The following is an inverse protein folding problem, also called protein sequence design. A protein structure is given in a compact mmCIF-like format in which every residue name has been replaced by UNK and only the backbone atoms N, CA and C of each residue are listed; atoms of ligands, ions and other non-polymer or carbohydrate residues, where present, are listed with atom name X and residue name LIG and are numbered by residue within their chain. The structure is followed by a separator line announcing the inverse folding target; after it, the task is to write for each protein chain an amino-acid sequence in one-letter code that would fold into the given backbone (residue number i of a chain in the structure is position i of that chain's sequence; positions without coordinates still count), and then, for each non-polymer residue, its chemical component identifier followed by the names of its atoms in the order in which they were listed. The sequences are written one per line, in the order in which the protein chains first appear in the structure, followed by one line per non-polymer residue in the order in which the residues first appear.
data_IF_031412933975
#
_entry.id   IF_031412933975
#
_cell.length_a   1.000
_cell.length_b   1.000
_cell.length_c   1.000
_cell.angle_alpha   90.00
_cell.angle_beta   90.00
_cell.angle_gamma   90.00
#
_symmetry.space_group_name_H-M   'P 1'
#
loop_
_entity.id
_entity.type
_entity.pdbx_description
1 polymer ?
#
# COMPACT_ATOMS: atom_id res chain seq x y z
N UNK A 1 -14.70 6.57 -30.88
CA UNK A 1 -14.14 7.60 -30.51
C UNK A 1 -13.71 8.55 -29.26
N UNK A 2 -14.51 8.14 -28.11
CA UNK A 2 -13.80 8.57 -27.29
C UNK A 2 -12.41 7.95 -26.43
N UNK A 3 -12.49 6.77 -26.62
CA UNK A 3 -11.08 6.19 -26.52
C UNK A 3 -9.74 6.55 -26.83
N UNK A 4 -9.99 6.52 -28.52
CA UNK A 4 -8.79 7.15 -28.87
C UNK A 4 -8.52 8.74 -28.67
N UNK A 5 -9.65 9.47 -28.06
CA UNK A 5 -9.54 10.89 -27.91
C UNK A 5 -8.45 10.86 -26.48
N UNK A 6 -8.94 9.63 -25.31
CA UNK A 6 -8.25 9.68 -23.98
C UNK A 6 -6.53 9.38 -24.56
N UNK A 7 -6.28 7.96 -25.05
CA UNK A 7 -5.12 7.83 -25.04
C UNK A 7 -4.20 9.15 -25.85
N UNK A 8 -5.00 9.83 -26.77
CA UNK A 8 -4.09 11.11 -26.98
C UNK A 8 -3.99 12.10 -26.34
N UNK A 9 -4.43 11.94 -25.38
CA UNK A 9 -4.51 13.14 -24.47
C UNK A 9 -3.43 12.42 -23.79
N UNK A 10 -3.40 11.10 -22.50
CA UNK A 10 -2.62 10.94 -21.94
C UNK A 10 -1.22 10.94 -22.35
N UNK A 11 -0.86 10.64 -24.01
CA UNK A 11 -0.15 10.30 -24.44
C UNK A 11 0.96 12.04 -24.77
N UNK A 12 -0.48 12.86 -24.76
CA UNK A 12 0.49 14.59 -24.70
C UNK A 12 0.62 14.70 -23.32
N UNK A 13 -0.01 14.29 -22.35
CA UNK A 13 0.20 14.73 -20.69
C UNK A 13 1.80 14.18 -19.94
N UNK A 14 2.05 12.86 -20.82
CA UNK A 14 3.37 11.84 -20.37
C UNK A 14 4.10 12.88 -21.22
N UNK A 15 4.27 13.01 -22.16
CA UNK A 15 5.41 14.15 -22.58
C UNK A 15 5.53 15.53 -22.36
N UNK A 16 4.65 16.11 -21.63
CA UNK A 16 4.46 17.39 -20.95
C UNK A 16 5.28 16.83 -19.71
N UNK A 17 4.68 15.91 -18.56
CA UNK A 17 4.72 16.46 -17.48
C UNK A 17 5.92 14.75 -16.96
N UNK A 18 5.77 14.20 -17.48
CA UNK A 18 6.87 13.11 -17.19
C UNK A 18 8.24 13.44 -16.59
N UNK A 19 9.06 14.52 -17.33
CA UNK A 19 10.53 14.99 -16.75
C UNK A 19 10.20 16.10 -15.54
N UNK A 20 8.98 16.52 -15.68
CA UNK A 20 8.92 17.30 -14.16
C UNK A 20 8.63 16.26 -13.31
N UNK A 21 7.81 15.41 -13.30
CA UNK A 21 7.38 14.15 -12.57
C UNK A 21 8.46 13.64 -11.98
N UNK A 22 9.35 13.10 -12.53
CA UNK A 22 10.86 12.89 -12.59
C UNK A 22 12.11 13.85 -11.54
N UNK A 23 11.65 15.57 -12.07
CA UNK A 23 12.39 15.97 -11.35
C UNK A 23 11.66 16.09 -9.90
N UNK A 24 10.66 16.24 -9.80
CA UNK A 24 9.79 16.17 -8.11
C UNK A 24 10.01 14.69 -7.68
N UNK A 25 10.08 13.51 -7.89
CA UNK A 25 10.42 12.74 -7.60
C UNK A 25 11.91 12.45 -7.12
N UNK A 26 13.03 13.13 -8.01
CA UNK A 26 14.41 13.01 -7.15
C UNK A 26 14.47 13.88 -6.15
N UNK A 27 13.22 15.10 -5.74
CA UNK A 27 13.33 15.52 -4.45
C UNK A 27 12.99 14.99 -3.29
N UNK A 28 12.91 13.83 -3.30
CA UNK A 28 12.05 12.99 -2.41
C UNK A 28 13.08 11.60 -2.00
N UNK A 29 13.23 11.17 -3.52
CA UNK A 29 13.70 9.85 -3.25
C UNK A 29 15.32 9.79 -3.92
N UNK A 30 16.77 8.69 -3.46
CA UNK A 30 18.01 9.61 -4.34
C UNK A 30 18.04 8.36 -5.03
N UNK A 31 17.37 7.68 -5.89
CA UNK A 31 17.12 6.87 -7.15
C UNK A 31 16.59 7.40 -8.30
N UNK A 32 17.48 7.29 -9.36
CA UNK A 32 16.50 7.87 -10.90
C UNK A 32 16.29 6.78 -11.03
N UNK A 33 16.11 5.43 -11.15
CA UNK A 33 15.26 4.68 -11.67
C UNK A 33 14.59 4.00 -11.11
N UNK A 34 14.55 3.92 -10.00
CA UNK A 34 12.91 4.08 -8.92
C UNK A 34 12.12 5.46 -9.28
N UNK A 35 12.64 6.41 -9.73
CA UNK A 35 12.11 8.12 -10.21
C UNK A 35 11.49 7.67 -11.25
N UNK A 36 11.91 7.07 -12.33
CA UNK A 36 11.46 6.64 -13.52
C UNK A 36 10.84 5.98 -13.66
N UNK A 37 10.49 4.77 -12.66
CA UNK A 37 9.61 3.58 -12.68
C UNK A 37 8.52 3.85 -11.51
N UNK A 38 8.39 4.97 -11.07
CA UNK A 38 6.96 5.35 -10.02
C UNK A 38 6.49 6.36 -11.29
N UNK A 39 6.80 6.80 -11.98
CA UNK A 39 6.87 7.98 -13.13
C UNK A 39 5.91 7.02 -14.20
N UNK A 40 6.35 5.91 -14.88
CA UNK A 40 5.96 4.65 -15.51
C UNK A 40 4.40 4.31 -15.01
N UNK A 41 4.58 3.96 -13.37
CA UNK A 41 3.30 3.30 -12.85
C UNK A 41 2.31 4.14 -12.08
N UNK A 42 2.62 5.72 -12.42
CA UNK A 42 1.96 6.96 -12.33
C UNK A 42 1.23 6.88 -13.50
N UNK A 43 1.20 6.65 -14.62
CA UNK A 43 0.87 6.83 -15.88
C UNK A 43 0.07 5.32 -16.28
N UNK A 44 0.90 4.73 -15.92
CA UNK A 44 -0.50 3.43 -15.85
C UNK A 44 -1.42 3.08 -15.32
N UNK A 45 -1.03 3.60 -13.67
CA UNK A 45 -2.58 3.70 -12.74
C UNK A 45 -3.70 4.75 -13.67
N UNK A 46 -3.13 5.75 -14.29
CA UNK A 46 -4.07 6.64 -15.09
C UNK A 46 -4.62 6.12 -16.11
N UNK A 47 -3.59 5.14 -17.09
CA UNK A 47 -4.30 4.70 -18.10
C UNK A 47 -5.35 3.41 -17.56
N UNK A 48 -4.87 2.81 -16.58
CA UNK A 48 -5.86 1.47 -15.98
C UNK A 48 -7.27 1.71 -15.35
N UNK A 49 -7.11 3.28 -14.80
CA UNK A 49 -8.52 4.03 -14.09
C UNK A 49 -9.67 3.98 -15.43
N UNK A 50 -10.94 2.82 -14.98
CA UNK A 50 -12.33 2.66 -15.39
C UNK A 50 -12.76 3.86 -15.83
N UNK A 51 -12.57 5.35 -15.60
CA UNK A 51 -13.32 6.23 -15.64
C UNK A 51 -12.26 7.39 -16.63
N UNK A 52 -11.72 6.60 -17.84
CA UNK A 52 -10.64 7.42 -18.78
C UNK A 52 -11.31 8.62 -19.23
N UNK A 53 -12.70 8.80 -19.35
CA UNK A 53 -13.81 9.80 -19.97
C UNK A 53 -13.90 11.29 -19.02
N UNK A 54 -13.32 11.12 -17.67
CA UNK A 54 -13.03 11.92 -16.47
C UNK A 54 -11.40 12.65 -16.79
N UNK A 55 -10.64 12.00 -17.25
CA UNK A 55 -9.05 12.24 -17.40
C UNK A 55 -8.80 13.47 -18.40
N UNK A 56 -9.96 13.75 -19.74
CA UNK A 56 -9.31 15.22 -20.29
C UNK A 56 -10.66 16.32 -19.20
N UNK A 57 -10.82 16.07 -18.29
CA UNK A 57 -11.80 17.25 -17.81
C UNK A 57 -10.83 17.47 -16.06
N UNK A 58 -9.37 16.84 -16.16
CA UNK A 58 -8.38 17.19 -14.79
C UNK A 58 -8.11 18.83 -14.76
N UNK A 59 -8.60 19.47 -13.90
CA UNK A 59 -7.97 20.71 -14.20
C UNK A 59 -7.06 21.39 -13.15
N UNK A 60 -6.58 20.42 -13.25
CA UNK A 60 -5.14 20.50 -12.14
C UNK A 60 -4.08 18.77 -12.47
N UNK A 61 -3.79 18.94 -13.86
CA UNK A 61 -2.96 17.80 -13.99
C UNK A 61 -2.00 17.35 -12.54
N UNK A 62 -0.99 18.10 -12.88
CA UNK A 62 0.24 17.98 -11.56
C UNK A 62 0.03 17.56 -10.52
N UNK A 63 -1.12 18.30 -9.97
CA UNK A 63 -1.56 18.24 -8.63
C UNK A 63 -1.94 16.36 -8.53
N UNK A 64 -2.80 15.96 -9.58
CA UNK A 64 -3.47 14.64 -9.65
C UNK A 64 -2.17 13.75 -9.88
N UNK A 65 -1.45 13.91 -10.56
CA UNK A 65 0.08 12.78 -10.76
C UNK A 65 0.48 12.95 -9.52
N UNK A 66 0.84 14.06 -9.17
CA UNK A 66 1.52 13.80 -7.45
C UNK A 66 0.60 13.68 -6.69
N UNK A 67 -0.36 13.07 -6.19
CA UNK A 67 -1.46 12.49 -5.77
C UNK A 67 -1.20 10.82 -5.81
N UNK A 68 -0.92 10.39 -7.40
CA UNK A 68 -1.00 8.86 -7.48
C UNK A 68 0.69 8.48 -7.26
N UNK A 69 1.78 9.45 -7.71
CA UNK A 69 2.96 9.43 -7.22
C UNK A 69 3.50 8.81 -5.73
N UNK A 70 2.55 9.96 -5.16
CA UNK A 70 2.52 9.98 -3.66
C UNK A 70 2.25 8.50 -2.91
N UNK A 71 1.09 7.95 -3.62
CA UNK A 71 0.58 6.89 -3.12
C UNK A 71 1.37 5.19 -3.01
N UNK A 72 2.18 5.69 -4.84
CA UNK A 72 3.40 4.59 -4.94
C UNK A 72 4.36 4.74 -4.39
N UNK A 73 5.09 5.63 -3.74
CA UNK A 73 6.04 5.92 -2.94
C UNK A 73 5.58 5.36 -1.75
N UNK A 74 4.28 5.34 -1.26
CA UNK A 74 4.36 5.21 0.25
C UNK A 74 3.68 3.79 0.22
N UNK A 75 3.22 2.77 -1.11
CA UNK A 75 3.46 1.73 -1.44
C UNK A 75 4.75 0.60 -1.61
N UNK A 76 6.01 1.23 -2.39
CA UNK A 76 7.09 1.20 -2.20
C UNK A 76 7.77 0.91 -0.89
N UNK A 77 7.79 1.88 0.05
CA UNK A 77 7.94 2.15 1.10
C UNK A 77 7.68 1.09 2.21
N UNK A 78 6.71 1.00 1.82
CA UNK A 78 6.50 -0.21 2.80
C UNK A 78 6.07 -1.54 2.64
N UNK A 79 6.39 -1.89 1.38
CA UNK A 79 6.92 -3.21 1.46
C UNK A 79 8.06 -2.90 1.69
N UNK A 80 9.57 -1.70 1.11
CA UNK A 80 10.46 -2.25 1.48
C UNK A 80 11.03 -2.39 3.06
N UNK A 81 9.94 -1.90 3.82
CA UNK A 81 9.77 -1.57 5.56
C UNK A 81 9.48 -3.41 5.57
N UNK A 82 8.66 -4.26 4.99
CA UNK A 82 8.27 -5.75 4.99
C UNK A 82 9.71 -6.43 4.87
N UNK A 83 10.27 -6.29 3.60
CA UNK A 83 11.47 -6.43 3.10
C UNK A 83 12.69 -6.62 4.16
N UNK A 84 12.49 -5.70 4.72
CA UNK A 84 13.65 -5.48 5.33
C UNK A 84 13.59 -6.49 7.02
N UNK A 85 12.31 -6.25 7.61
CA UNK A 85 12.17 -7.02 9.00
C UNK A 85 11.89 -8.51 8.48
N UNK A 86 11.33 -9.22 7.29
CA UNK A 86 11.81 -10.46 6.59
C UNK A 86 13.25 -10.44 6.48
N UNK A 87 14.46 -9.47 6.22
CA UNK A 87 15.51 -10.34 5.89
C UNK A 87 16.20 -10.25 7.26
N UNK A 88 15.54 -9.37 8.12
CA UNK A 88 16.11 -9.39 9.76
C UNK A 88 15.99 -10.62 10.61
N UNK A 89 14.52 -11.19 10.17
CA UNK A 89 14.22 -12.17 11.13
C UNK A 89 14.68 -13.76 10.02
N UNK A 90 14.98 -13.57 8.45
CA UNK A 90 15.35 -14.72 7.67
C UNK A 90 17.20 -14.64 8.03
N UNK A 91 17.97 -13.63 8.20
CA UNK A 91 19.30 -13.97 9.04
C UNK A 91 19.33 -15.06 10.10
N UNK A 92 18.41 -14.35 11.00
CA UNK A 92 18.17 -15.47 12.21
C UNK A 92 17.78 -17.34 12.49
N UNK A 93 17.45 -17.37 11.05
CA UNK A 93 16.95 -19.13 10.94
C UNK A 93 18.04 -20.04 9.94
N UNK A 94 17.74 -21.15 10.25
CA UNK A 94 19.05 -22.22 9.97
C UNK A 94 18.63 -21.99 8.81
N UNK A 95 20.15 -22.30 7.70
CA UNK A 95 19.67 -22.27 6.19
C UNK A 95 18.61 -23.30 5.97
N UNK A 96 18.21 -24.70 6.69
CA UNK A 96 17.52 -25.40 6.21
C UNK A 96 16.38 -24.93 5.70
N UNK A 97 15.37 -23.98 6.91
CA UNK A 97 14.56 -22.99 7.15
C UNK A 97 14.09 -22.15 6.55
N UNK A 98 15.40 -21.60 5.62
CA UNK A 98 14.71 -20.78 4.48
C UNK A 98 14.22 -21.18 3.28
N UNK A 99 13.25 -20.25 3.19
CA UNK A 99 12.17 -20.73 2.35
C UNK A 99 12.86 -20.39 0.72
N UNK A 100 12.33 -21.30 -0.18
CA UNK A 100 12.65 -20.71 -1.71
C UNK A 100 12.54 -18.80 -2.12
N UNK A 101 13.47 -18.65 -2.87
CA UNK A 101 12.81 -17.41 -3.65
C UNK A 101 11.74 -17.15 -3.89
N UNK A 102 10.92 -18.66 -4.41
CA UNK A 102 9.55 -17.94 -4.92
C UNK A 102 8.76 -18.06 -3.34
N UNK A 103 9.04 -19.00 -2.65
CA UNK A 103 8.15 -19.07 -1.06
C UNK A 103 8.15 -17.65 -0.55
N UNK A 104 9.27 -16.89 -0.79
CA UNK A 104 9.63 -15.74 -0.34
C UNK A 104 9.12 -14.36 -0.65
N UNK A 105 8.86 -14.80 -1.84
CA UNK A 105 8.42 -13.93 -2.67
C UNK A 105 6.71 -13.72 -2.58
N UNK A 106 6.29 -14.72 -2.19
CA UNK A 106 4.56 -14.97 -1.86
C UNK A 106 4.26 -14.46 -0.34
N UNK A 107 5.35 -14.60 0.64
CA UNK A 107 5.31 -14.41 1.73
C UNK A 107 5.33 -12.90 1.53
N UNK A 108 5.81 -12.22 1.65
CA UNK A 108 6.77 -10.38 1.32
C UNK A 108 5.12 -10.01 0.49
N UNK A 109 4.75 -10.49 -0.30
CA UNK A 109 3.94 -9.83 -0.77
C UNK A 109 2.42 -10.12 0.01
N UNK A 110 1.88 -11.60 0.10
CA UNK A 110 0.81 -11.60 1.10
C UNK A 110 1.13 -10.21 2.43
N UNK A 111 2.22 -10.47 2.87
CA UNK A 111 2.55 -9.77 4.25
C UNK A 111 1.79 -7.83 4.04
N UNK A 112 2.59 -8.00 2.40
CA UNK A 112 2.51 -6.14 2.61
C UNK A 112 0.99 -6.13 1.85
N UNK A 113 0.27 -6.84 1.41
CA UNK A 113 -1.35 -7.30 1.28
C UNK A 113 -2.27 -6.80 2.77
N UNK A 114 -1.79 -7.61 3.42
CA UNK A 114 -2.19 -7.78 4.87
C UNK A 114 -2.22 -6.51 5.47
N UNK A 115 -0.87 -5.88 5.49
CA UNK A 115 -0.60 -4.72 5.89
C UNK A 115 -1.42 -3.20 5.03
N UNK A 116 -1.70 -3.29 3.98
CA UNK A 116 -2.54 -2.52 3.78
C UNK A 116 -3.84 -2.96 3.61
N UNK A 117 -4.34 -3.78 4.01
CA UNK A 117 -5.43 -4.04 4.27
C UNK A 117 -5.73 -3.99 6.00
N UNK A 118 -4.35 -3.46 6.54
CA UNK A 118 -5.04 -2.81 8.12
C UNK A 118 -4.70 -1.43 8.26
N UNK A 119 -4.20 -1.03 6.84
CA UNK A 119 -3.99 0.55 6.68
C UNK A 119 -5.08 1.74 7.20
N UNK A 120 -5.88 1.38 6.72
CA UNK A 120 -7.51 2.12 7.25
C UNK A 120 -7.91 1.85 8.80
N UNK A 121 -7.23 0.49 9.54
CA UNK A 121 -7.32 1.23 10.86
C UNK A 121 -7.01 1.74 12.07
N UNK A 122 -7.65 2.49 12.62
CA UNK A 122 -6.93 3.62 13.75
C UNK A 122 -6.07 2.38 14.22
N UNK A 123 -4.32 2.99 14.99
CA UNK A 123 -3.71 2.33 15.46
C UNK A 123 -4.39 1.08 16.78
N UNK A 124 -5.15 1.59 17.48
CA UNK A 124 -5.66 0.82 18.80
C UNK A 124 -6.41 -0.14 18.46
N UNK A 125 -7.18 0.00 16.91
CA UNK A 125 -8.34 -0.95 16.79
C UNK A 125 -7.00 -2.30 15.54
N UNK A 126 -6.37 -1.35 15.65
CA UNK A 126 -5.46 -2.43 14.42
C UNK A 126 -4.14 -3.29 15.57
N UNK A 127 -3.91 -2.53 16.53
CA UNK A 127 -3.31 -3.20 17.97
C UNK A 127 -3.86 -4.10 18.18
N UNK A 128 -5.19 -4.08 18.85
CA UNK A 128 -6.21 -4.75 19.48
C UNK A 128 -6.50 -6.21 18.42
N UNK A 129 -6.20 -5.91 16.80
CA UNK A 129 -6.56 -7.23 16.01
C UNK A 129 -5.42 -8.22 15.89
N UNK A 130 -4.67 -7.80 15.67
CA UNK A 130 -3.00 -8.43 15.78
C UNK A 130 -2.76 -9.37 17.48
N UNK A 131 -2.96 -8.77 18.30
CA UNK A 131 -2.78 -9.33 19.86
C UNK A 131 -3.95 -10.46 19.72
N UNK A 132 -5.29 -10.40 19.32
CA UNK A 132 -6.04 -11.58 19.49
C UNK A 132 -5.52 -12.18 17.97
N UNK A 133 -5.34 -11.85 17.33
CA UNK A 133 -4.83 -13.19 15.77
C UNK A 133 -3.55 -13.65 15.93
N UNK A 134 -2.11 -12.74 16.31
CA UNK A 134 -1.25 -13.82 16.29
C UNK A 134 -0.41 -14.62 17.28
N UNK A 135 -0.89 -13.06 18.66
CA UNK A 135 -0.23 -13.65 19.95
C UNK A 135 -2.02 -14.53 20.76
N UNK A 136 -2.77 -14.83 19.93
CA UNK A 136 -3.81 -15.42 20.52
C UNK A 136 -4.49 -15.24 21.78
N UNK A 137 -4.31 -13.63 22.45
CA UNK A 137 -4.99 -13.00 23.37
C UNK A 137 -6.62 -13.14 23.74
N UNK A 138 -7.41 -13.31 24.02
CA UNK A 138 -8.78 -13.17 24.82
C UNK A 138 -9.09 -11.13 24.93
N UNK A 139 -10.04 -10.99 24.87
CA UNK A 139 -10.45 -9.96 24.85
C UNK A 139 -10.26 -8.79 26.75
N UNK A 140 -10.61 -9.81 27.10
CA UNK A 140 -9.80 -9.34 28.21
C UNK A 140 -8.44 -8.97 28.84
N UNK A 141 -7.56 -9.94 28.21
CA UNK A 141 -6.57 -9.80 28.33
C UNK A 141 -5.85 -8.72 27.41
N UNK A 142 -6.38 -8.24 26.16
CA UNK A 142 -6.15 -7.05 25.21
C UNK A 142 -6.64 -6.16 25.76
N UNK A 143 -7.97 -6.04 27.24
CA UNK A 143 -8.41 -4.84 27.45
C UNK A 143 -7.34 -4.31 28.68
N UNK A 144 -7.32 -5.71 29.19
CA UNK A 144 -5.54 -4.82 30.24
C UNK A 144 -4.47 -4.80 29.81
N UNK A 145 -3.76 -4.61 28.40
CA UNK A 145 -2.60 -4.67 28.16
C UNK A 145 -2.94 -2.93 27.14
N UNK A 146 -4.26 -2.78 26.95
CA UNK A 146 -4.34 -1.70 26.09
C UNK A 146 -4.72 -0.59 26.58
N UNK A 147 -5.26 -1.05 28.08
CA UNK A 147 -6.27 0.08 28.97
C UNK A 147 -6.82 0.62 28.90
N UNK A 148 -8.26 -0.76 28.40
CA UNK A 148 -9.35 -0.27 28.23
C UNK A 148 -10.23 -1.22 28.71
N UNK A 149 -11.56 -1.15 28.71
CA UNK A 149 -12.76 -2.11 28.93
C UNK A 149 -12.53 -2.62 28.26
N UNK A 150 -13.31 -4.18 28.54
CA UNK A 150 -13.47 -5.06 28.00
C UNK A 150 -14.83 -4.89 27.08
N UNK A 151 -15.69 -4.19 26.80
CA UNK A 151 -16.49 -3.77 25.67
C UNK A 151 -15.83 -3.42 24.80
N UNK A 152 -14.92 -2.16 24.94
CA UNK A 152 -13.77 -1.21 24.01
C UNK A 152 -12.93 -2.28 23.58
N UNK A 153 -12.09 -3.49 23.67
CA UNK A 153 -11.63 -4.18 23.53
C UNK A 153 -12.17 -5.11 22.43
N UNK A 154 -13.01 -5.78 22.68
CA UNK A 154 -14.21 -6.78 21.95
C UNK A 154 -14.92 -5.45 20.84
N UNK A 155 -14.87 -4.49 21.32
CA UNK A 155 -15.50 -3.45 19.69
C UNK A 155 -14.22 -3.15 18.69
N UNK A 156 -12.80 -2.91 19.23
CA UNK A 156 -11.94 -2.78 18.46
C UNK A 156 -11.58 -4.26 17.47
N UNK A 157 -12.14 -5.26 18.33
CA UNK A 157 -11.38 -6.69 17.62
C UNK A 157 -12.46 -6.87 16.02
N UNK A 158 -14.08 -6.74 16.91
CA UNK A 158 -14.93 -6.62 15.82
C UNK A 158 -14.96 -5.32 14.32
N UNK A 159 -14.72 -4.38 15.33
CA UNK A 159 -14.44 -3.36 14.05
C UNK A 159 -13.55 -3.79 12.91
N UNK A 160 -11.77 -3.95 13.43
CA UNK A 160 -10.93 -5.15 12.57
C UNK A 160 -11.76 -5.87 11.78
N UNK A 161 -12.04 -7.00 11.82
CA UNK A 161 -12.80 -8.32 11.29
C UNK A 161 -13.58 -7.52 10.39
N UNK A 162 -14.56 -6.63 10.68
CA UNK A 162 -15.88 -5.81 9.76
C UNK A 162 -14.60 -5.06 8.60
N UNK A 163 -13.62 -4.23 8.83
CA UNK A 163 -12.53 -3.79 7.68
C UNK A 163 -12.06 -4.90 7.33
N UNK A 164 -11.94 -5.63 7.52
CA UNK A 164 -11.25 -6.51 6.41
C UNK A 164 -11.93 -6.91 5.95
N UNK A 165 -13.57 -7.64 6.56
CA UNK A 165 -13.92 -8.48 5.71
C UNK A 165 -14.74 -8.03 4.27
N UNK A 166 -15.25 -5.93 3.94
CA UNK A 166 -15.94 -5.45 3.88
C UNK A 166 -14.25 -5.32 2.51
N UNK A 167 -13.09 -5.02 2.67
CA UNK A 167 -12.52 -5.12 1.58
C UNK A 167 -11.64 -6.50 0.75
N UNK A 168 -12.04 -7.51 1.41
CA UNK A 168 -12.22 -8.60 1.11
C UNK A 168 -13.76 -9.05 -0.42
N UNK A 169 -14.58 -9.00 0.40
CA UNK A 169 -15.97 -9.40 -0.21
C UNK A 169 -16.74 -8.05 -0.57
N UNK A 170 -16.70 -6.69 -0.57
CA UNK A 170 -17.29 -5.70 -1.28
C UNK A 170 -16.39 -5.09 -2.42
#
# INVERSE_FOLDING_TARGET
MAVSKNVLYIDQLYRQESTWLISWLLKRIESRELAADITQDTFERLIKRKRLHQIATIREPRAYLTTIAHGLLADHWRRRTIEKAWLETASSLPHEEIPSPEVQHIILETLTEIDQMLDGLKPAVRKAFLLAQLDGLTGKQIAKQLNVSLATAERYIANAFRHCYALCYE
#
